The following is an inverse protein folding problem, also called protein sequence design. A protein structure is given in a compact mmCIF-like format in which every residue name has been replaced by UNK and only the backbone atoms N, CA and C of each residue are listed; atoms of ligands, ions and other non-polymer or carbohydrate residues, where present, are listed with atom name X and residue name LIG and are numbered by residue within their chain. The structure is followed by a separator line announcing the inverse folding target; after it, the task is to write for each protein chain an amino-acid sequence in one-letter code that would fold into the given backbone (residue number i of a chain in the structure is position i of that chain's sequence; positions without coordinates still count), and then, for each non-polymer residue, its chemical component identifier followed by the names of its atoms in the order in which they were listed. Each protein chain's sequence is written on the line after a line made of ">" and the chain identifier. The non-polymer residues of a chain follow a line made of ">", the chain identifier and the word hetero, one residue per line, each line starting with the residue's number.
data_IF_020098080824
#
_entry.id   IF_020098080824
#
_cell.length_a   1.000
_cell.length_b   1.000
_cell.length_c   1.000
_cell.angle_alpha   90.00
_cell.angle_beta   90.00
_cell.angle_gamma   90.00
#
_symmetry.space_group_name_H-M   'P 1'
#
loop_
_entity.id
_entity.type
_entity.pdbx_description
1 polymer ?
#
# COMPACT_ATOMS: atom_id res chain seq x y z
N UNK A 1 5.34 -0.16 -12.37
CA UNK A 1 5.65 0.40 -11.10
C UNK A 1 6.95 -0.53 -10.58
N UNK A 2 8.31 -0.24 -11.18
CA UNK A 2 9.02 -1.32 -10.58
C UNK A 2 9.28 -1.11 -9.40
N UNK A 3 9.16 -3.13 -8.82
CA UNK A 3 8.98 -3.07 -7.59
C UNK A 3 10.85 -3.80 -7.33
N UNK A 4 11.48 -2.74 -6.88
CA UNK A 4 13.43 -2.70 -6.69
C UNK A 4 13.06 -2.79 -4.69
N UNK A 5 13.27 -3.85 -4.08
CA UNK A 5 13.59 -4.57 -3.00
C UNK A 5 12.24 -4.78 -2.36
N UNK A 6 11.32 -5.29 -2.80
CA UNK A 6 10.18 -5.63 -1.91
C UNK A 6 9.27 -4.67 -1.62
N UNK A 7 9.34 -3.32 -1.55
CA UNK A 7 8.14 -2.27 -1.27
C UNK A 7 8.17 -1.77 -3.19
N UNK A 8 7.33 -0.98 -3.41
CA UNK A 8 6.64 -0.11 -4.19
C UNK A 8 6.96 1.61 -3.69
N UNK A 9 7.87 2.22 -4.46
CA UNK A 9 7.82 3.53 -4.04
C UNK A 9 6.23 4.44 -4.20
N UNK A 10 5.78 5.31 -3.89
CA UNK A 10 4.73 5.79 -3.63
C UNK A 10 4.63 7.27 -4.94
N UNK A 11 3.69 6.53 -6.11
CA UNK A 11 3.55 7.74 -7.05
C UNK A 11 3.92 9.28 -6.42
N UNK A 12 3.07 9.73 -5.96
CA UNK A 12 2.69 11.06 -4.86
C UNK A 12 4.43 11.96 -4.61
N UNK A 13 5.36 10.61 -4.54
CA UNK A 13 6.83 11.20 -4.41
C UNK A 13 7.64 11.61 -5.89
N UNK A 14 6.86 11.50 -6.70
CA UNK A 14 7.47 11.60 -8.17
C UNK A 14 9.21 10.73 -8.46
N UNK A 15 9.04 9.96 -7.95
CA UNK A 15 10.50 9.38 -7.41
C UNK A 15 10.54 8.08 -7.88
N UNK A 16 9.41 7.23 -8.05
CA UNK A 16 9.18 6.01 -8.35
C UNK A 16 10.08 5.65 -9.94
N UNK A 17 10.65 6.58 -11.16
CA UNK A 17 11.70 5.46 -11.40
C UNK A 17 13.31 5.91 -11.49
N UNK A 18 13.72 6.62 -9.93
CA UNK A 18 14.76 7.14 -10.50
C UNK A 18 15.44 6.72 -8.75
N UNK A 19 14.28 6.20 -7.82
CA UNK A 19 15.04 5.78 -6.84
C UNK A 19 14.01 4.10 -6.19
N UNK A 20 14.25 3.60 -5.04
CA UNK A 20 13.85 2.33 -4.30
C UNK A 20 13.27 3.05 -2.91
N UNK A 21 12.82 2.27 -2.47
CA UNK A 21 12.56 2.01 -0.65
C UNK A 21 13.52 1.52 -0.10
N UNK A 22 14.03 1.96 0.64
CA UNK A 22 15.05 1.79 1.38
C UNK A 22 14.54 -0.01 2.17
N UNK A 23 15.59 -0.95 1.85
CA UNK A 23 15.86 -1.87 3.16
C UNK A 23 16.63 -2.02 4.38
N UNK A 24 15.71 -3.07 5.26
CA UNK A 24 16.45 -3.25 6.35
C UNK A 24 18.23 -4.35 6.07
N UNK A 25 18.56 -4.12 6.42
CA UNK A 25 20.51 -5.05 6.52
C UNK A 25 20.43 -6.00 6.64
N UNK A 26 19.52 -6.60 7.67
CA UNK A 26 19.30 -7.92 8.04
C UNK A 26 19.10 -9.05 7.36
N UNK A 27 19.42 -10.06 7.82
CA UNK A 27 18.61 -11.78 7.25
C UNK A 27 17.36 -11.76 6.83
N UNK A 28 16.36 -10.73 6.95
CA UNK A 28 15.31 -10.42 6.15
C UNK A 28 15.28 -8.85 5.36
N UNK A 29 15.34 -9.33 4.19
CA UNK A 29 15.11 -7.93 3.16
C UNK A 29 13.69 -7.10 3.64
N UNK A 30 13.07 -6.35 4.70
CA UNK A 30 12.32 -5.76 4.73
C UNK A 30 12.32 -4.28 4.68
N UNK A 31 11.80 -4.17 3.76
CA UNK A 31 11.32 -2.88 3.31
C UNK A 31 11.25 -1.66 4.74
N UNK A 32 11.62 -0.46 4.67
CA UNK A 32 10.92 0.69 5.58
C UNK A 32 10.07 1.06 4.87
N UNK A 33 8.55 0.39 4.71
CA UNK A 33 7.41 0.81 4.15
C UNK A 33 6.60 0.38 5.33
N UNK A 34 5.65 1.23 5.11
CA UNK A 34 4.28 1.03 6.49
C UNK A 34 3.10 1.58 5.82
N UNK A 35 2.02 1.17 5.93
CA UNK A 35 0.70 1.66 6.01
C UNK A 35 0.23 1.68 6.89
N UNK A 36 -0.58 2.39 7.62
CA UNK A 36 -1.16 2.79 9.10
C UNK A 36 -2.58 3.14 9.06
N UNK A 37 -3.59 2.46 9.99
CA UNK A 37 -5.19 2.47 9.69
C UNK A 37 -5.26 3.43 11.59
N UNK A 38 -6.27 4.07 11.32
CA UNK A 38 -6.70 4.40 12.79
C UNK A 38 -8.15 5.09 12.15
N UNK A 39 -8.99 4.27 13.04
CA UNK A 39 -11.03 4.04 12.40
C UNK A 39 -11.21 4.55 14.65
N UNK A 40 -12.29 5.04 14.66
CA UNK A 40 -12.99 5.51 15.97
C UNK A 40 -14.43 5.76 15.35
N UNK A 41 -15.49 4.88 15.63
CA UNK A 41 -16.59 5.19 14.97
C UNK A 41 -17.61 5.97 16.02
N UNK A 42 -17.38 6.22 17.45
CA UNK A 42 -18.01 7.00 18.09
C UNK A 42 -17.11 8.60 17.60
N UNK A 43 -15.82 9.02 16.83
CA UNK A 43 -15.95 10.01 16.62
C UNK A 43 -15.87 10.34 14.89
N UNK A 44 -16.69 9.43 14.23
CA UNK A 44 -16.42 9.31 12.76
C UNK A 44 -15.30 9.35 12.07
N UNK A 45 -14.20 9.01 12.83
CA UNK A 45 -12.33 9.11 12.19
C UNK A 45 -12.54 8.11 11.49
N UNK A 46 -12.28 8.47 10.23
CA UNK A 46 -11.47 7.08 9.54
C UNK A 46 -10.13 7.10 8.55
N UNK A 47 -9.05 7.36 9.00
CA UNK A 47 -7.92 7.95 8.69
C UNK A 47 -6.62 7.05 8.27
N UNK A 48 -6.15 7.22 7.41
CA UNK A 48 -4.71 6.30 7.46
C UNK A 48 -3.70 7.65 7.53
N UNK A 49 -1.93 6.87 7.44
CA UNK A 49 -1.15 7.36 7.73
C UNK A 49 -0.07 6.39 6.78
N UNK A 50 0.37 6.76 5.57
CA UNK A 50 1.39 5.91 4.88
C UNK A 50 2.72 6.77 5.07
N UNK A 51 4.10 5.71 5.13
CA UNK A 51 5.84 6.08 5.08
C UNK A 51 6.43 5.67 4.65
N UNK A 52 7.83 6.14 4.23
CA UNK A 52 8.47 5.53 3.45
C UNK A 52 9.93 5.87 3.73
N UNK A 53 10.74 4.84 3.96
CA UNK A 53 12.18 5.73 3.73
C UNK A 53 12.66 5.44 1.96
N UNK A 54 12.71 6.35 1.24
CA UNK A 54 13.41 6.07 0.05
C UNK A 54 15.16 6.37 -0.67
N UNK A 55 15.72 5.68 -1.08
CA UNK A 55 17.11 5.82 -1.54
C UNK A 55 17.10 5.90 -2.92
N UNK A 56 18.05 7.55 -3.40
CA UNK A 56 17.87 7.78 -4.69
C UNK A 56 19.11 6.33 -5.48
N UNK A 57 18.79 5.67 -6.46
CA UNK A 57 19.45 5.19 -7.48
C UNK A 57 20.89 5.24 -7.52
N UNK A 58 20.95 6.72 -7.85
CA UNK A 58 22.63 7.27 -8.59
C UNK A 58 23.07 8.46 -7.71
N UNK A 59 22.30 8.64 -6.39
CA UNK A 59 22.67 9.93 -5.35
C UNK A 59 22.46 9.07 -4.39
N UNK A 60 23.75 9.31 -3.26
CA UNK A 60 23.99 9.10 -1.85
C UNK A 60 23.12 10.02 -1.24
N UNK A 61 21.64 10.37 -1.27
CA UNK A 61 20.18 11.12 -0.76
C UNK A 61 19.25 10.24 -0.40
N UNK A 62 18.46 10.54 0.52
CA UNK A 62 17.65 10.15 1.05
C UNK A 62 16.62 10.62 1.38
N UNK A 63 15.33 10.30 1.25
CA UNK A 63 13.87 10.88 1.32
C UNK A 63 13.14 9.88 2.58
N UNK A 64 12.25 10.72 3.37
CA UNK A 64 11.15 10.78 4.07
C UNK A 64 9.87 10.95 3.59
N UNK A 65 8.91 9.93 2.85
CA UNK A 65 8.09 10.22 2.59
C UNK A 65 6.58 10.01 3.22
N UNK A 66 6.07 10.57 3.40
CA UNK A 66 4.94 10.70 4.49
C UNK A 66 3.33 10.97 3.72
N UNK A 67 2.70 10.63 3.76
CA UNK A 67 0.87 10.45 3.03
C UNK A 67 0.00 10.14 3.73
N UNK A 68 -1.04 11.26 4.05
CA UNK A 68 -2.39 11.25 5.44
C UNK A 68 -3.42 11.44 5.01
N UNK A 69 -4.39 11.00 5.34
CA UNK A 69 -5.81 11.51 5.15
C UNK A 69 -6.94 11.01 5.28
N UNK A 70 -8.32 11.19 5.10
CA UNK A 70 -9.27 9.78 5.40
C UNK A 70 -9.21 9.31 4.09
N UNK A 71 -9.50 7.91 4.74
CA UNK A 71 -9.84 6.79 3.62
C UNK A 71 -10.84 7.31 2.44
N UNK A 72 -10.74 7.01 1.49
CA UNK A 72 -11.90 7.39 0.71
C UNK A 72 -12.28 8.66 0.13
N UNK A 73 -11.59 9.14 0.27
CA UNK A 73 -11.65 10.87 0.25
C UNK A 73 -10.71 11.71 -0.42
N UNK A 74 -10.75 12.74 -0.88
CA UNK A 74 -9.92 13.77 -1.44
C UNK A 74 -8.49 14.70 -0.68
N UNK A 75 -9.66 14.66 0.85
CA UNK A 75 -9.14 15.06 2.49
C UNK A 75 -7.92 14.81 2.62
N UNK A 76 -6.74 14.90 2.88
CA UNK A 76 -5.23 14.38 3.06
C UNK A 76 -4.11 15.43 2.54
N UNK A 77 -3.19 15.00 3.11
CA UNK A 77 -1.98 15.36 1.96
C UNK A 77 -0.70 14.82 2.36
N UNK A 78 0.48 14.85 1.60
CA UNK A 78 1.93 14.05 1.68
C UNK A 78 3.03 14.94 1.99
N UNK A 79 3.81 15.15 2.45
CA UNK A 79 5.15 15.19 2.62
C UNK A 79 6.30 14.60 2.44
N UNK A 80 7.32 15.09 1.18
CA UNK A 80 8.77 14.12 1.38
C UNK A 80 9.67 15.33 1.58
N UNK A 81 10.50 15.06 2.66
CA UNK A 81 11.73 15.14 3.23
C UNK A 81 12.72 14.83 2.37
N UNK A 82 13.96 15.55 2.62
CA UNK A 82 15.53 15.30 2.48
C UNK A 82 16.21 14.77 3.25
N UNK A 83 17.11 13.97 3.21
CA UNK A 83 18.12 13.74 4.38
C UNK A 83 19.08 13.35 3.21
N UNK A 84 20.61 14.14 3.85
CA UNK A 84 21.79 13.89 3.31
C UNK A 84 22.13 12.52 4.10
N UNK A 85 21.88 12.00 5.38
CA UNK A 85 22.19 10.94 5.60
C UNK A 85 21.13 9.48 5.97
N UNK A 86 21.48 8.43 5.39
CA UNK A 86 20.70 7.15 5.50
C UNK A 86 20.34 7.02 7.16
N UNK A 87 20.97 7.37 7.74
CA UNK A 87 20.44 6.92 9.62
C UNK A 87 19.35 7.86 9.57
N UNK A 88 19.87 9.08 9.51
CA UNK A 88 18.67 10.50 9.92
C UNK A 88 17.60 10.09 9.48
N UNK A 89 17.57 9.49 7.85
CA UNK A 89 15.97 9.42 7.85
C UNK A 89 15.61 7.98 8.09
N UNK A 90 16.31 7.18 8.84
CA UNK A 90 15.52 6.03 9.11
C UNK A 90 15.33 6.43 11.06
N UNK A 91 16.00 7.22 11.62
CA UNK A 91 15.83 7.31 13.13
C UNK A 91 14.21 8.66 12.89
N UNK A 92 14.16 9.20 11.82
CA UNK A 92 13.33 9.87 11.88
C UNK A 92 11.91 9.15 11.44
N UNK A 93 12.44 7.68 10.78
CA UNK A 93 10.96 7.07 10.16
C UNK A 93 10.80 6.19 11.39
N UNK A 94 11.81 5.72 12.41
CA UNK A 94 11.36 4.62 13.51
C UNK A 94 10.41 5.82 14.78
N UNK A 95 11.54 6.83 14.71
CA UNK A 95 10.39 7.90 15.85
C UNK A 95 9.04 8.55 15.26
N UNK A 96 8.74 8.73 14.34
CA UNK A 96 7.51 9.18 13.38
C UNK A 96 6.36 7.69 13.66
N UNK A 97 7.09 6.97 13.46
CA UNK A 97 5.93 4.99 13.80
C UNK A 97 6.23 4.94 15.09
N UNK A 98 6.72 5.34 16.17
CA UNK A 98 6.67 5.08 17.75
C UNK A 98 5.24 6.15 18.07
N UNK A 99 5.50 7.95 17.60
CA UNK A 99 4.67 9.09 17.57
C UNK A 99 3.39 8.23 17.30
N UNK A 100 2.83 8.01 16.04
CA UNK A 100 2.09 7.35 15.70
C UNK A 100 1.07 5.81 15.54
N UNK A 101 2.21 5.01 16.59
CA UNK A 101 1.70 3.74 16.62
C UNK A 101 1.70 3.55 18.13
N UNK A 102 2.05 4.35 18.80
CA UNK A 102 3.13 4.15 20.26
C UNK A 102 3.96 2.40 20.59
N UNK A 103 4.07 1.85 19.17
CA UNK A 103 5.12 0.77 18.81
C UNK A 103 6.67 0.76 18.70
N UNK A 104 7.52 0.37 19.00
CA UNK A 104 8.79 0.59 18.26
C UNK A 104 9.10 0.04 16.96
N UNK A 105 9.28 0.55 15.71
CA UNK A 105 9.82 -0.53 14.75
C UNK A 105 10.03 -1.51 15.04
N UNK A 106 11.06 -1.52 15.49
CA UNK A 106 12.22 -2.94 15.90
C UNK A 106 10.76 -4.33 16.07
N UNK A 107 9.96 -3.64 17.13
CA UNK A 107 9.41 -4.83 17.36
C UNK A 107 7.50 -4.85 16.39
N UNK A 108 7.73 -4.42 15.81
CA UNK A 108 6.28 -4.13 14.74
C UNK A 108 5.34 -5.22 14.58
N UNK A 109 6.06 -6.47 14.23
CA UNK A 109 5.36 -7.97 14.27
C UNK A 109 4.58 -8.24 15.23
N UNK A 110 5.09 -7.21 16.17
CA UNK A 110 4.20 -7.99 17.80
C UNK A 110 3.28 -6.26 18.08
N UNK A 111 3.07 -5.54 17.03
CA UNK A 111 2.70 -4.00 17.54
C UNK A 111 1.16 -4.58 18.09
N UNK A 112 1.12 -3.76 19.42
CA UNK A 112 -0.23 -3.81 19.89
C UNK A 112 -0.86 -2.33 19.50
N UNK A 113 -2.31 -3.09 19.80
CA UNK A 113 -3.05 -1.20 19.58
C UNK A 113 -2.78 -1.04 20.39
N UNK A 114 -3.01 0.86 20.63
CA UNK A 114 -2.92 1.66 21.28
C UNK A 114 -4.42 2.53 21.59
N UNK A 115 -5.18 3.41 22.38
CA UNK A 115 -5.68 3.86 22.54
C UNK A 115 -5.15 5.33 21.48
N UNK A 116 -6.31 5.35 20.70
CA UNK A 116 -6.15 7.12 19.62
C UNK A 116 -4.54 6.60 19.15
N UNK A 117 -4.25 5.95 18.64
CA UNK A 117 -3.16 5.77 17.93
C UNK A 117 -3.51 4.76 16.53
N UNK A 118 -2.54 4.83 15.96
CA UNK A 118 -2.83 4.42 14.39
C UNK A 118 -2.38 3.51 14.80
N UNK A 119 -2.44 2.26 13.79
CA UNK A 119 -2.02 0.38 13.90
C UNK A 119 -1.54 0.13 12.12
N UNK A 120 -0.74 -0.49 12.40
CA UNK A 120 -0.23 -0.75 10.96
C UNK A 120 -1.09 -2.35 10.81
N UNK A 121 -1.31 -1.90 8.94
CA UNK A 121 -1.83 -2.84 8.59
C UNK A 121 -0.77 -3.81 7.35
N UNK A 122 -0.94 -4.91 7.39
CA UNK A 122 -0.14 -5.84 7.07
C UNK A 122 -0.34 -6.02 5.44
N UNK A 123 0.52 -5.04 4.69
CA UNK A 123 0.47 -5.27 2.84
C UNK A 123 1.80 -6.16 2.12
N UNK A 124 0.66 -7.39 1.72
CA UNK A 124 1.77 -7.99 0.70
C UNK A 124 1.93 -7.13 -0.49
N UNK A 125 3.29 -6.53 -0.76
CA UNK A 125 3.88 -6.50 -2.53
C UNK A 125 3.56 -7.27 -3.42
N UNK A 126 3.08 -8.05 -4.15
CA UNK A 126 3.43 -9.00 -5.13
C UNK A 126 2.87 -8.90 -6.45
N UNK A 127 4.31 -9.09 -6.71
CA UNK A 127 4.34 -8.19 -8.36
C UNK A 127 3.46 -8.62 -9.28
N UNK A 128 2.66 -9.23 -9.23
CA UNK A 128 1.77 -9.69 -9.98
C UNK A 128 1.06 -8.51 -10.88
N UNK A 129 1.17 -7.26 -10.96
CA UNK A 129 0.41 -6.14 -11.54
C UNK A 129 1.83 -5.46 -12.35
N UNK A 130 2.57 -6.13 -12.88
CA UNK A 130 3.40 -5.99 -13.98
C UNK A 130 3.40 -6.13 -15.07
N UNK A 131 3.38 -7.54 -15.06
CA UNK A 131 3.02 -8.93 -16.16
C UNK A 131 1.49 -8.49 -16.48
N UNK A 132 0.60 -8.17 -15.79
CA UNK A 132 -0.70 -8.00 -16.18
C UNK A 132 -0.71 -6.52 -16.99
N UNK A 133 -0.36 -5.31 -16.47
CA UNK A 133 -0.47 -4.23 -17.18
C UNK A 133 0.95 -3.88 -18.54
N UNK A 134 1.51 -4.50 -18.55
CA UNK A 134 2.27 -4.73 -20.00
C UNK A 134 1.53 -4.73 -21.03
N UNK A 135 1.02 -6.26 -20.47
CA UNK A 135 -0.06 -6.87 -21.03
C UNK A 135 -1.22 -6.72 -21.80
N UNK A 136 -2.09 -5.55 -21.10
CA UNK A 136 -3.21 -4.98 -21.32
C UNK A 136 -3.12 -3.62 -21.99
N UNK A 137 -1.72 -2.72 -21.96
CA UNK A 137 -1.50 -1.80 -23.06
C UNK A 137 -1.53 -1.25 -23.96
N UNK A 138 -1.66 -2.78 -24.93
CA UNK A 138 -1.61 -2.15 -25.93
C UNK A 138 -2.87 -2.45 -26.59
N UNK A 139 -3.69 -0.89 -26.84
CA UNK A 139 -4.44 -0.79 -27.40
C UNK A 139 -4.57 -0.99 -28.90
N UNK A 140 -3.45 -1.49 -29.31
CA UNK A 140 -3.45 -1.44 -31.07
C UNK A 140 -3.37 -3.32 -31.16
N UNK A 141 -3.74 -3.99 -29.86
CA UNK A 141 -3.62 -5.62 -30.30
C UNK A 141 -4.93 -5.90 -30.72
N UNK A 142 -5.09 -6.17 -32.36
CA UNK A 142 -6.03 -7.13 -32.90
C UNK A 142 -5.52 -8.67 -32.27
N UNK A 143 -6.70 -8.88 -31.44
CA UNK A 143 -6.37 -10.36 -30.65
C UNK A 143 -6.79 -11.05 -31.88
N UNK A 144 -5.36 -11.85 -32.09
CA UNK A 144 -5.07 -13.22 -32.75
C UNK A 144 -6.11 -14.70 -32.69
N UNK A 145 -6.70 -14.41 -31.38
CA UNK A 145 -8.09 -15.65 -30.71
C UNK A 145 -8.56 -16.09 -31.75
N UNK A 146 -8.10 -17.19 -31.84
CA UNK A 146 -9.21 -18.05 -32.59
C UNK A 146 -10.57 -18.72 -31.81
N UNK A 147 -10.93 -18.06 -30.93
CA UNK A 147 -12.31 -18.49 -30.12
C UNK A 147 -13.33 -17.56 -30.66
N UNK A 148 -14.46 -17.93 -30.30
CA UNK A 148 -15.79 -17.51 -31.03
C UNK A 148 -16.02 -16.11 -30.16
N UNK A 149 -16.17 -15.11 -31.03
CA UNK A 149 -16.66 -13.93 -30.65
C UNK A 149 -17.42 -13.76 -29.05
N UNK A 150 -18.39 -14.33 -29.22
CA UNK A 150 -18.98 -14.78 -27.36
C UNK A 150 -18.19 -14.78 -26.64
N UNK A 151 -17.10 -16.17 -26.81
CA UNK A 151 -16.31 -16.25 -25.60
C UNK A 151 -15.55 -14.77 -25.38
N UNK A 152 -14.83 -14.72 -26.58
CA UNK A 152 -14.39 -13.29 -26.46
C UNK A 152 -14.97 -11.88 -25.45
N UNK A 153 -15.83 -11.65 -25.64
CA UNK A 153 -16.71 -10.99 -24.75
C UNK A 153 -17.15 -10.98 -23.61
N UNK A 154 -17.29 -12.49 -23.35
CA UNK A 154 -17.79 -13.10 -22.02
C UNK A 154 -16.55 -12.85 -21.20
N UNK A 155 -15.08 -13.05 -21.49
CA UNK A 155 -13.78 -13.05 -21.45
C UNK A 155 -13.44 -11.44 -20.46
N UNK A 156 -13.89 -10.93 -21.73
CA UNK A 156 -13.84 -9.20 -21.56
C UNK A 156 -14.54 -8.74 -20.50
N UNK A 157 -15.44 -9.23 -20.63
CA UNK A 157 -16.38 -9.57 -19.18
C UNK A 157 -16.01 -9.41 -17.70
N UNK A 158 -15.96 -10.42 -17.83
CA UNK A 158 -14.98 -11.27 -16.59
C UNK A 158 -14.11 -10.85 -16.23
N UNK A 159 -12.75 -10.44 -17.04
CA UNK A 159 -11.65 -9.51 -16.69
C UNK A 159 -11.55 -7.86 -16.46
N UNK A 160 -12.34 -7.67 -16.82
CA UNK A 160 -12.73 -5.73 -16.93
C UNK A 160 -12.27 -4.91 -14.99
N UNK A 161 -10.56 -5.11 -15.45
CA UNK A 161 -10.54 -4.79 -14.17
C UNK A 161 -11.13 -3.13 -14.13
N UNK A 162 -11.18 -2.47 -14.64
CA UNK A 162 -12.25 -1.52 -14.81
C UNK A 162 -13.31 -1.56 -13.66
N UNK A 163 -13.82 -2.39 -14.03
CA UNK A 163 -15.75 -2.64 -13.95
C UNK A 163 -15.30 -3.20 -11.92
N UNK A 164 -14.23 -4.01 -12.32
CA UNK A 164 -13.76 -4.47 -10.85
C UNK A 164 -13.36 -3.20 -9.66
N UNK A 165 -12.68 -2.64 -10.09
CA UNK A 165 -12.66 -1.20 -9.53
C UNK A 165 -13.42 -0.29 -8.92
N UNK A 166 -14.03 -0.14 -9.88
CA UNK A 166 -15.66 0.84 -9.74
C UNK A 166 -16.33 0.10 -8.70
N UNK A 167 -16.59 -0.79 -8.67
CA UNK A 167 -17.67 -2.16 -7.69
C UNK A 167 -17.11 -1.67 -6.60
N UNK A 168 -15.43 -1.91 -6.46
CA UNK A 168 -14.77 -1.96 -4.89
C UNK A 168 -15.10 -0.02 -4.35
N UNK A 169 -14.96 0.52 -5.37
CA UNK A 169 -15.52 2.14 -4.48
C UNK A 169 -16.95 2.24 -4.37
N UNK A 170 -17.87 1.43 -4.61
CA UNK A 170 -19.15 0.99 -3.91
C UNK A 170 -19.27 1.05 -2.80
N UNK A 171 -18.37 -0.25 -2.28
CA UNK A 171 -18.38 -0.88 -0.76
C UNK A 171 -17.49 0.09 -0.39
N UNK A 172 -16.92 1.45 -0.51
CA UNK A 172 -16.01 2.68 0.39
C UNK A 172 -14.69 2.03 0.16
N UNK A 173 -14.45 1.38 -0.67
CA UNK A 173 -13.09 0.81 -0.49
C UNK A 173 -12.33 1.31 -1.59
N UNK A 174 -10.92 2.37 -1.09
CA UNK A 174 -10.22 3.10 -2.20
C UNK A 174 -9.46 2.13 -2.49
N UNK A 175 -9.13 2.17 -3.93
CA UNK A 175 -8.32 0.86 -4.43
C UNK A 175 -7.05 1.66 -4.68
N UNK A 176 -7.05 3.16 -4.26
CA UNK A 176 -5.67 3.92 -4.83
C UNK A 176 -4.77 4.06 -3.69
N UNK A 177 -5.36 4.30 -2.21
CA UNK A 177 -5.02 4.59 -1.05
C UNK A 177 -4.69 3.38 -0.39
N UNK A 178 -5.72 2.49 -0.36
CA UNK A 178 -5.65 1.05 0.01
C UNK A 178 -5.72 0.20 -1.26
N UNK A 179 -4.08 -0.30 -1.48
CA UNK A 179 -4.62 -1.17 -2.95
C UNK A 179 -5.00 -2.87 -2.19
N UNK A 180 -6.09 -3.26 -2.31
CA UNK A 180 -6.94 -4.25 -1.87
C UNK A 180 -5.98 -5.62 -2.08
N UNK A 181 -5.53 -5.23 -3.38
CA UNK A 181 -4.63 -6.71 -4.17
C UNK A 181 -3.31 -6.82 -3.09
N UNK A 182 -2.86 -5.90 -2.33
CA UNK A 182 -1.93 -5.80 -1.76
C UNK A 182 -1.90 -6.52 -0.03
N UNK A 183 -3.61 -6.61 0.41
CA UNK A 183 -3.62 -7.13 1.79
C UNK A 183 -3.15 -8.61 2.21
N UNK A 184 -2.45 -8.94 3.26
CA UNK A 184 -2.23 -9.90 3.45
C UNK A 184 -3.37 -10.93 3.91
N UNK A 185 -3.24 -12.18 2.64
CA UNK A 185 -4.24 -13.35 3.36
C UNK A 185 -4.40 -14.07 5.08
N UNK A 186 -3.57 -13.37 5.79
CA UNK A 186 -3.52 -13.39 7.23
C UNK A 186 -4.70 -12.16 7.82
N UNK A 187 -4.39 -11.27 7.24
CA UNK A 187 -5.20 -10.01 7.37
C UNK A 187 -6.86 -10.14 7.42
N UNK A 188 -6.83 -10.79 5.80
CA UNK A 188 -8.14 -10.97 5.35
C UNK A 188 -8.83 -11.98 6.94
N UNK A 189 -8.08 -13.09 7.14
CA UNK A 189 -8.63 -14.39 7.49
C UNK A 189 -9.00 -13.83 9.28
N UNK A 190 -8.72 -12.71 9.84
CA UNK A 190 -8.75 -12.12 10.59
C UNK A 190 -9.78 -11.00 11.06
N UNK A 191 -10.06 -10.59 9.72
CA UNK A 191 -11.36 -9.43 9.16
C UNK A 191 -12.52 -10.46 9.06
N UNK A 192 -12.67 -11.45 8.67
CA UNK A 192 -13.18 -12.74 8.85
C UNK A 192 -13.77 -13.36 9.74
N UNK A 193 -13.22 -13.62 10.80
CA UNK A 193 -13.00 -13.49 12.57
C UNK A 193 -13.83 -12.96 12.97
N UNK A 194 -13.70 -11.76 13.01
CA UNK A 194 -14.06 -10.52 13.50
C UNK A 194 -15.48 -10.47 13.16
N UNK A 195 -16.15 -10.59 11.65
CA UNK A 195 -16.71 -10.61 11.27
C UNK A 195 -17.97 -11.69 11.64
N UNK A 196 -17.53 -12.76 11.86
CA UNK A 196 -17.62 -13.75 12.10
C UNK A 196 -18.34 -13.35 14.00
N UNK A 197 -17.37 -13.22 14.61
CA UNK A 197 -17.93 -12.95 16.10
C UNK A 197 -19.00 -11.98 16.30
N UNK A 198 -19.24 -11.14 15.50
CA UNK A 198 -20.53 -10.14 15.16
C UNK A 198 -21.29 -10.66 14.92
N UNK A 199 -21.50 -11.48 14.26
CA UNK A 199 -22.94 -12.00 13.03
C UNK A 199 -23.12 -13.17 14.38
N UNK A 200 -22.12 -13.66 15.59
CA UNK A 200 -22.50 -14.63 16.46
C UNK A 200 -23.16 -14.17 17.56
N UNK A 201 -23.06 -12.85 17.54
CA UNK A 201 -23.95 -12.26 18.37
C UNK A 201 -25.75 -11.88 18.15
#
# INVERSE_FOLDING_TARGET
>A
MKLKGGAVVDPDTNLQDEAHVLLEQNFVQNPYSVVLGLVDISRGTNSYYKMQVIEHDKKSTFYLFRSWGRVGTTIGGNKLEYYSNKNDAIENFCSLYLEKTGNSWASRKYAKKQPNKFYPLEMEYRNDDDDVKSRLSDQNYVSSSKLALSIQNLIKLIFNIETMKQQMKEFEIDLNKMPLGKISSNQIKQAFSILNELNGI
#
